data_IF_327313088274
#
_entry.id   IF_327313088274
#
_cell.length_a   1.000
_cell.length_b   1.000
_cell.length_c   1.000
_cell.angle_alpha   90.00
_cell.angle_beta   90.00
_cell.angle_gamma   90.00
#
_symmetry.space_group_name_H-M   'P 1'
#
loop_
_entity.id
_entity.type
_entity.pdbx_description
1 polymer ?
#
# COMPACT_ATOMS: atom_id res chain seq x y z
N UNK A 1 -43.41 -51.16 -9.22
CA UNK A 1 -42.76 -51.02 -7.56
C UNK A 1 -41.60 -50.79 -8.23
N UNK A 2 -41.23 -49.62 -7.57
CA UNK A 2 -39.86 -48.51 -7.51
C UNK A 2 -39.41 -47.63 -8.44
N UNK A 3 -40.09 -46.26 -7.94
CA UNK A 3 -39.28 -45.25 -8.79
C UNK A 3 -37.51 -45.46 -8.29
N UNK A 4 -36.87 -45.17 -9.15
CA UNK A 4 -35.30 -44.49 -8.92
C UNK A 4 -34.87 -43.16 -9.44
N UNK A 5 -34.69 -42.19 -8.71
CA UNK A 5 -34.73 -40.47 -9.04
C UNK A 5 -33.22 -40.82 -8.96
N UNK A 6 -32.14 -40.55 -9.60
CA UNK A 6 -30.79 -40.51 -9.25
C UNK A 6 -30.74 -38.67 -9.06
N UNK A 7 -30.76 -38.66 -8.57
CA UNK A 7 -30.07 -37.17 -7.82
C UNK A 7 -28.73 -37.05 -7.52
N UNK A 8 -28.06 -36.74 -8.77
CA UNK A 8 -26.21 -36.17 -8.98
C UNK A 8 -26.29 -35.05 -8.07
N UNK A 9 -25.67 -35.23 -6.37
CA UNK A 9 -25.53 -33.89 -5.93
C UNK A 9 -23.99 -33.74 -6.37
N UNK A 10 -23.84 -32.25 -6.88
CA UNK A 10 -22.76 -31.75 -7.12
C UNK A 10 -21.87 -30.36 -6.07
N UNK A 11 -21.05 -31.71 -5.79
CA UNK A 11 -20.31 -30.44 -4.99
C UNK A 11 -19.44 -29.50 -5.35
N UNK A 12 -20.25 -28.19 -5.53
CA UNK A 12 -19.35 -26.91 -5.40
C UNK A 12 -18.59 -26.70 -4.51
N UNK A 13 -16.90 -26.96 -4.94
CA UNK A 13 -16.02 -26.30 -4.11
C UNK A 13 -15.73 -24.84 -4.34
N UNK A 14 -15.77 -23.77 -3.10
CA UNK A 14 -15.92 -22.94 -3.36
C UNK A 14 -14.73 -22.45 -3.02
N UNK A 15 -13.31 -21.61 -4.09
CA UNK A 15 -12.10 -21.19 -3.59
C UNK A 15 -12.13 -20.05 -2.88
N UNK A 16 -11.98 -19.83 -1.89
CA UNK A 16 -12.03 -18.54 -0.97
C UNK A 16 -10.69 -18.03 -1.43
N UNK A 17 -10.20 -16.92 -1.88
CA UNK A 17 -9.33 -16.20 -2.85
C UNK A 17 -8.61 -15.45 -1.60
N UNK A 18 -7.59 -15.35 -1.84
CA UNK A 18 -6.60 -14.61 -0.47
C UNK A 18 -6.77 -13.53 0.04
N UNK A 19 -7.61 -13.50 1.51
CA UNK A 19 -7.63 -12.43 2.08
C UNK A 19 -6.63 -11.84 3.10
N UNK A 20 -5.89 -11.04 2.06
CA UNK A 20 -4.68 -10.33 1.94
C UNK A 20 -4.41 -8.64 1.97
N UNK A 21 -4.59 -8.10 2.86
CA UNK A 21 -4.17 -6.81 2.41
C UNK A 21 -3.34 -6.47 1.71
N UNK A 22 -3.01 -5.67 0.66
CA UNK A 22 -2.32 -5.62 -0.30
C UNK A 22 -2.41 -3.98 -0.98
N UNK A 23 -1.15 -3.77 -1.63
CA UNK A 23 -0.70 -2.75 -2.39
C UNK A 23 -1.07 -3.35 -3.70
N UNK A 24 -2.20 -2.54 -4.89
CA UNK A 24 -2.38 -2.99 -6.10
C UNK A 24 -1.85 -2.47 -6.82
N UNK A 25 -1.43 -1.16 -6.45
CA UNK A 25 -1.00 -0.20 -7.92
C UNK A 25 0.07 1.21 -6.96
N UNK A 26 0.82 1.36 -6.94
CA UNK A 26 1.64 2.92 -7.21
C UNK A 26 1.73 3.38 -8.31
N UNK A 27 1.09 4.66 -7.90
CA UNK A 27 1.59 5.54 -9.45
C UNK A 27 2.26 6.94 -8.98
N UNK A 28 3.19 6.84 -9.30
CA UNK A 28 4.50 7.45 -9.25
C UNK A 28 3.91 8.97 -10.02
N UNK A 29 3.83 10.48 -9.15
CA UNK A 29 3.31 11.57 -9.87
C UNK A 29 4.81 12.02 -10.14
N UNK A 30 5.69 12.01 -9.30
CA UNK A 30 6.58 13.11 -9.57
C UNK A 30 7.83 12.47 -9.12
N UNK A 31 8.75 13.08 -9.43
CA UNK A 31 10.53 12.57 -8.87
C UNK A 31 11.17 13.87 -8.80
N UNK A 32 11.60 14.33 -7.87
CA UNK A 32 12.24 15.87 -7.68
C UNK A 32 13.61 15.31 -6.96
N UNK A 33 15.23 16.19 -7.73
CA UNK A 33 15.65 16.34 -6.82
C UNK A 33 15.64 17.20 -5.29
N UNK A 34 16.18 16.60 -4.21
CA UNK A 34 16.21 17.31 -2.60
C UNK A 34 17.53 17.70 -2.71
N UNK A 35 17.22 19.30 -1.75
CA UNK A 35 18.38 20.02 -1.36
C UNK A 35 18.94 20.45 -2.91
N UNK A 36 18.12 21.14 -3.95
CA UNK A 36 18.92 21.29 -5.21
C UNK A 36 20.02 20.35 -5.97
N UNK A 37 20.10 19.13 -5.41
CA UNK A 37 20.67 18.22 -6.20
C UNK A 37 22.03 18.19 -5.29
N UNK A 38 22.13 18.81 -3.74
CA UNK A 38 23.10 18.90 -3.06
C UNK A 38 23.66 17.03 -2.81
N UNK A 39 25.03 17.02 -2.82
CA UNK A 39 25.60 15.32 -2.92
C UNK A 39 25.98 15.35 -0.93
N UNK A 40 25.40 14.31 -0.47
CA UNK A 40 25.46 13.46 0.93
C UNK A 40 26.49 12.31 0.94
N UNK A 41 28.11 12.93 1.62
CA UNK A 41 29.05 12.26 1.37
C UNK A 41 29.19 11.51 -0.30
N UNK A 42 29.69 10.10 0.54
CA UNK A 42 29.88 9.12 -0.95
C UNK A 42 28.76 8.65 -1.47
N UNK A 43 27.83 9.04 -1.03
CA UNK A 43 26.40 7.94 -1.39
C UNK A 43 25.82 8.58 -2.48
N UNK A 44 26.03 9.83 -2.32
CA UNK A 44 25.82 11.32 -3.43
C UNK A 44 24.32 12.18 -3.63
N UNK A 45 23.85 12.54 -4.48
CA UNK A 45 22.52 13.11 -4.34
C UNK A 45 21.10 12.54 -3.67
N UNK A 46 20.24 12.93 -3.38
CA UNK A 46 18.98 12.61 -3.24
C UNK A 46 17.80 13.04 -3.74
N UNK A 47 16.71 12.30 -4.20
CA UNK A 47 15.57 12.56 -4.76
C UNK A 47 14.47 11.87 -3.83
N UNK A 48 13.08 12.90 -4.06
CA UNK A 48 12.04 12.68 -3.06
C UNK A 48 11.22 12.35 -4.35
N UNK A 49 10.42 11.11 -4.41
CA UNK A 49 9.30 10.38 -4.86
C UNK A 49 8.32 10.86 -4.33
N UNK A 50 7.33 11.55 -5.41
CA UNK A 50 5.90 11.51 -4.66
C UNK A 50 4.96 10.61 -5.18
N UNK A 51 3.71 10.43 -5.16
CA UNK A 51 2.48 9.54 -5.84
C UNK A 51 1.51 9.11 -4.63
N UNK A 52 0.42 8.49 -5.35
CA UNK A 52 -0.76 7.59 -4.95
C UNK A 52 -0.64 5.98 -4.87
N UNK A 53 -0.32 5.61 -3.55
CA UNK A 53 -0.65 3.76 -3.86
C UNK A 53 -2.31 3.55 -3.19
N UNK A 54 -2.66 2.65 -4.23
CA UNK A 54 -3.72 2.69 -4.21
C UNK A 54 -3.76 0.47 -3.49
N UNK A 55 -5.05 0.38 -2.57
CA UNK A 55 -4.97 -0.45 -1.58
C UNK A 55 -6.29 -1.26 -1.67
N UNK A 56 -6.04 -2.58 -1.60
CA UNK A 56 -7.64 -3.27 -1.92
C UNK A 56 -6.90 -4.05 -0.03
N UNK A 57 -8.26 -4.11 1.04
CA UNK A 57 -8.57 -4.62 2.12
C UNK A 57 -9.41 -5.82 1.84
N UNK A 58 -9.39 -6.98 2.67
CA UNK A 58 -10.78 -7.90 3.02
C UNK A 58 -11.64 -7.17 4.48
N UNK A 59 -12.26 -6.91 4.48
CA UNK A 59 -13.05 -6.78 5.59
C UNK A 59 -13.63 -7.33 6.68
N UNK A 60 -13.55 -8.87 6.74
CA UNK A 60 -13.54 -10.07 7.47
C UNK A 60 -12.38 -10.16 7.82
N UNK A 61 -11.02 -9.68 7.38
CA UNK A 61 -9.74 -9.87 8.09
C UNK A 61 -9.56 -9.87 9.40
N UNK A 62 -9.54 -10.96 10.18
CA UNK A 62 -8.95 -10.09 11.87
C UNK A 62 -8.68 -9.09 12.20
N UNK A 63 -7.24 -8.75 11.23
CA UNK A 63 -7.18 -7.24 11.80
C UNK A 63 -7.45 -5.81 11.63
N UNK A 64 -8.52 -6.32 10.55
CA UNK A 64 -9.51 -5.23 10.04
C UNK A 64 -10.70 -5.03 10.70
N UNK A 65 -11.25 -5.71 11.54
CA UNK A 65 -12.68 -5.91 12.22
C UNK A 65 -11.99 -4.82 13.48
N UNK A 66 -11.08 -4.15 13.95
CA UNK A 66 -11.00 -3.29 14.58
C UNK A 66 -11.44 -1.75 13.86
N UNK A 67 -11.39 -1.57 12.36
CA UNK A 67 -11.49 -0.50 11.91
C UNK A 67 -13.49 -0.33 12.22
N UNK A 68 -13.96 0.74 12.51
CA UNK A 68 -15.07 1.32 12.56
C UNK A 68 -15.24 1.04 11.52
N UNK A 69 -16.95 0.62 11.42
CA UNK A 69 -17.73 0.44 9.97
C UNK A 69 -17.15 0.06 9.13
N UNK A 70 -16.06 -1.27 9.26
CA UNK A 70 -15.72 -1.61 7.88
C UNK A 70 -16.65 -2.42 7.19
N UNK A 71 -17.59 -2.79 7.57
CA UNK A 71 -18.41 -3.59 7.33
C UNK A 71 -19.82 -3.55 6.33
N UNK A 72 -19.73 -1.74 6.43
CA UNK A 72 -20.92 -0.81 5.50
C UNK A 72 -20.01 -0.17 4.75
N UNK A 73 -19.12 -0.70 4.59
CA UNK A 73 -18.08 0.15 3.17
C UNK A 73 -18.33 -0.82 1.59
N UNK A 74 -18.48 0.10 0.65
CA UNK A 74 -18.63 -1.05 -0.73
C UNK A 74 -17.45 -1.65 -1.11
N UNK A 75 -17.59 -3.32 -1.47
CA UNK A 75 -16.53 -3.83 -1.76
C UNK A 75 -16.34 -4.19 -3.12
N UNK A 76 -15.53 -3.88 -3.74
CA UNK A 76 -14.64 -4.35 -5.24
C UNK A 76 -15.83 -5.81 -5.95
N UNK A 77 -15.64 -6.10 -6.97
CA UNK A 77 -15.74 -7.42 -7.54
C UNK A 77 -15.24 -8.48 -7.18
N UNK A 78 -14.27 -8.26 -5.93
CA UNK A 78 -13.11 -9.51 -5.38
C UNK A 78 -13.81 -9.67 -4.02
N UNK A 79 -14.51 -8.56 -3.39
CA UNK A 79 -14.84 -8.65 -1.87
C UNK A 79 -14.16 -7.67 -1.25
N UNK A 80 -13.22 -7.14 -1.70
CA UNK A 80 -12.30 -6.21 -0.94
C UNK A 80 -12.73 -4.71 -1.09
N UNK A 81 -12.21 -3.56 0.00
CA UNK A 81 -12.38 -2.63 0.37
C UNK A 81 -11.40 -1.69 -1.19
N UNK A 82 -11.94 -0.64 -1.54
CA UNK A 82 -10.46 0.05 -2.42
C UNK A 82 -10.41 1.44 -1.90
N UNK A 83 -9.13 1.38 -1.35
CA UNK A 83 -9.06 2.60 -0.86
C UNK A 83 -7.59 3.24 -1.73
N UNK A 84 -7.51 4.39 -0.84
CA UNK A 84 -5.53 5.01 -1.99
C UNK A 84 -5.60 5.98 -0.32
N UNK A 85 -3.86 6.41 -0.88
CA UNK A 85 -3.12 7.17 0.19
C UNK A 85 -1.86 7.89 -0.70
N UNK A 86 -1.51 8.98 -0.24
CA UNK A 86 -0.64 10.01 -1.15
C UNK A 86 1.04 9.24 -0.29
N UNK A 87 1.75 8.81 -0.70
CA UNK A 87 3.09 8.80 -0.50
C UNK A 87 4.53 9.47 -1.00
N UNK A 88 5.33 9.66 0.20
CA UNK A 88 6.48 10.49 -0.53
C UNK A 88 7.41 9.39 -0.30
N UNK A 89 8.90 8.92 -0.80
CA UNK A 89 9.95 8.14 -0.80
C UNK A 89 11.41 9.08 -0.72
N UNK A 90 12.07 9.26 0.36
CA UNK A 90 13.11 9.53 -0.22
C UNK A 90 14.64 8.65 -0.35
N UNK A 91 14.83 9.00 -1.51
CA UNK A 91 16.10 7.96 -1.69
C UNK A 91 17.39 8.50 -2.13
N UNK A 92 18.95 7.79 -1.96
CA UNK A 92 19.32 8.13 -3.06
C UNK A 92 19.13 8.12 -4.57
N UNK A 93 19.69 9.05 -5.40
CA UNK A 93 19.73 9.11 -6.98
C UNK A 93 20.75 7.68 -7.52
N UNK A 94 21.39 7.02 -6.66
CA UNK A 94 22.04 6.09 -7.12
C UNK A 94 21.39 4.67 -6.09
N UNK A 95 20.38 4.31 -6.68
CA UNK A 95 19.78 3.07 -5.64
C UNK A 95 20.66 1.91 -5.04
N UNK A 96 21.75 1.67 -5.66
CA UNK A 96 22.78 0.59 -5.29
C UNK A 96 23.59 1.02 -4.55
N UNK A 97 23.05 2.38 -4.06
CA UNK A 97 23.89 2.88 -2.62
C UNK A 97 22.98 3.24 -1.62
N UNK A 98 21.69 2.42 -1.63
CA UNK A 98 20.79 2.69 -0.61
C UNK A 98 21.57 2.00 0.86
N UNK A 99 21.08 2.33 2.20
CA UNK A 99 21.12 1.55 3.26
C UNK A 99 20.99 0.05 3.14
N UNK A 100 19.23 -0.20 2.26
CA UNK A 100 18.95 -1.38 2.65
C UNK A 100 17.64 -1.56 3.74
N UNK A 101 17.57 -0.11 4.33
CA UNK A 101 17.00 -0.25 5.52
C UNK A 101 15.64 1.02 5.27
N UNK A 102 14.28 0.14 5.27
CA UNK A 102 13.40 1.28 5.17
C UNK A 102 12.88 2.28 6.25
N UNK A 103 13.22 3.22 6.54
CA UNK A 103 12.33 4.22 6.98
C UNK A 103 11.13 4.60 7.23
N UNK A 104 9.90 4.47 8.08
CA UNK A 104 8.66 4.63 7.63
C UNK A 104 8.20 5.53 8.77
N UNK A 105 7.18 6.29 8.12
CA UNK A 105 6.34 7.34 8.90
C UNK A 105 4.76 6.80 8.85
N UNK A 106 4.18 6.68 9.22
CA UNK A 106 2.61 6.35 8.86
C UNK A 106 2.34 7.83 10.28
N UNK A 107 1.57 9.33 9.21
CA UNK A 107 1.37 10.03 10.44
C UNK A 107 -0.19 9.64 10.52
N UNK A 108 -0.60 10.28 11.38
CA UNK A 108 -2.17 9.65 12.07
C UNK A 108 -2.98 10.74 11.76
N UNK A 109 -2.54 12.32 10.92
CA UNK A 109 -3.06 13.19 10.29
C UNK A 109 -2.92 14.25 9.03
N UNK A 110 -1.81 13.44 8.57
CA UNK A 110 -1.54 14.05 7.39
C UNK A 110 0.03 14.74 7.57
N UNK A 111 0.30 15.11 8.80
CA UNK A 111 1.68 15.71 9.14
C UNK A 111 3.23 14.79 8.50
N UNK A 112 3.91 15.09 8.24
CA UNK A 112 5.03 14.96 7.91
C UNK A 112 6.46 15.51 9.24
N UNK A 113 6.71 14.23 9.75
CA UNK A 113 7.48 15.11 11.05
C UNK A 113 8.65 14.27 10.64
N UNK A 114 9.37 13.34 10.00
CA UNK A 114 10.64 12.88 10.34
C UNK A 114 11.35 13.26 8.66
N UNK A 115 9.97 12.87 7.64
CA UNK A 115 10.16 13.21 6.29
C UNK A 115 10.57 14.87 5.86
N UNK A 116 9.82 15.61 6.32
CA UNK A 116 9.59 17.14 6.11
C UNK A 116 11.24 17.86 6.90
N UNK A 117 11.87 17.24 8.39
CA UNK A 117 13.01 17.41 8.61
C UNK A 117 14.43 16.95 7.49
N UNK A 118 14.20 15.96 6.97
CA UNK A 118 14.96 15.86 5.99
C UNK A 118 15.07 15.87 4.72
N UNK A 119 13.82 16.91 3.85
CA UNK A 119 13.55 17.36 2.70
C UNK A 119 14.25 18.66 2.83
N UNK A 120 13.87 19.35 4.23
CA UNK A 120 14.52 20.86 4.40
C UNK A 120 16.00 21.37 4.24
N UNK A 121 16.51 20.87 3.30
CA UNK A 121 17.88 21.20 3.92
C UNK A 121 18.68 22.47 3.05
N UNK A 122 17.66 23.11 2.68
CA UNK A 122 17.66 24.74 2.56
C UNK A 122 17.69 25.63 3.32
N UNK A 123 17.63 25.24 4.73
CA UNK A 123 18.02 26.18 6.16
C UNK A 123 19.31 27.12 6.08
#
# INVERSE_FOLDING_TARGET
MKRIHLLALSLFIVSIGPLNARVTQLEIIETIPIANGKKFGDIGAYEKISGIAYFEIAPDHKRNKTIADINRAPVNANGNIEFSAEFEILRPVNSQKASGVLFIETPSQGQKLSLGLLHDIDA
#
